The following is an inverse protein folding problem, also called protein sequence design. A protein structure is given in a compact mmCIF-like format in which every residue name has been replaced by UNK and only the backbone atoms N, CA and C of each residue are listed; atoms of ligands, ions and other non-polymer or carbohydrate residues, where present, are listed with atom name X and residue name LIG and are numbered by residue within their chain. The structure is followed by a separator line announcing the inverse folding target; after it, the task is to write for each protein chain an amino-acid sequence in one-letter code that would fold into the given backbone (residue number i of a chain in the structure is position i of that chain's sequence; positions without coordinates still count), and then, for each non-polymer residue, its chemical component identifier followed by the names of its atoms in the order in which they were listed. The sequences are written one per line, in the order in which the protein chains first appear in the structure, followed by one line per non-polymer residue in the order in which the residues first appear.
data_IF_980692186359
#
_entry.id   IF_980692186359
#
_cell.length_a   1.000
_cell.length_b   1.000
_cell.length_c   1.000
_cell.angle_alpha   90.00
_cell.angle_beta   90.00
_cell.angle_gamma   90.00
#
_symmetry.space_group_name_H-M   'P 1'
#
loop_
_entity.id
_entity.type
_entity.pdbx_description
1 polymer ?
#
# COMPACT_ATOMS: atom_id res chain seq x y z
N UNK A 1 -3.49 27.19 10.50
CA UNK A 1 -3.77 25.93 9.09
C UNK A 1 -4.38 24.59 9.62
N UNK A 2 -5.29 24.31 9.49
CA UNK A 2 -6.44 23.03 9.92
C UNK A 2 -5.76 22.17 8.72
N UNK A 3 -5.11 20.87 9.94
CA UNK A 3 -4.66 19.47 8.97
C UNK A 3 -6.07 18.32 9.01
N UNK A 4 -7.07 18.93 9.39
CA UNK A 4 -7.89 18.13 9.55
C UNK A 4 -9.32 18.37 8.38
N UNK A 5 -8.64 19.33 7.29
CA UNK A 5 -9.79 20.10 6.24
C UNK A 5 -9.68 19.07 5.67
N UNK A 6 -11.38 18.46 5.19
CA UNK A 6 -11.23 17.61 3.67
C UNK A 6 -11.17 17.69 2.64
N UNK A 7 -10.47 17.81 1.60
CA UNK A 7 -10.11 18.16 0.63
C UNK A 7 -10.15 16.82 -0.85
N UNK A 8 -11.14 17.60 -1.72
CA UNK A 8 -11.74 16.62 -2.26
C UNK A 8 -10.90 16.93 -3.66
N UNK A 9 -9.83 15.87 -4.15
CA UNK A 9 -9.11 15.70 -5.27
C UNK A 9 -9.98 15.59 -6.39
N UNK A 10 -9.77 16.11 -7.50
CA UNK A 10 -10.15 16.19 -8.64
C UNK A 10 -10.19 15.30 -9.49
N UNK A 11 -10.49 14.72 -10.03
CA UNK A 11 -10.31 13.33 -10.98
C UNK A 11 -8.95 13.81 -11.84
N UNK A 12 -8.43 14.32 -11.79
CA UNK A 12 -6.84 14.73 -12.56
C UNK A 12 -6.30 14.54 -11.75
N UNK A 13 -6.03 14.99 -10.43
CA UNK A 13 -5.45 15.01 -9.34
C UNK A 13 -4.96 13.88 -8.84
N UNK A 14 -6.16 12.91 -8.70
CA UNK A 14 -6.23 11.72 -8.00
C UNK A 14 -5.35 10.51 -9.12
N UNK A 15 -5.65 11.00 -10.48
CA UNK A 15 -4.93 10.59 -11.42
C UNK A 15 -3.31 10.79 -11.39
N UNK A 16 -3.11 12.05 -11.43
CA UNK A 16 -1.37 11.89 -11.17
C UNK A 16 -1.16 11.43 -9.99
N UNK A 17 -1.55 11.47 -8.88
CA UNK A 17 -1.23 10.99 -7.53
C UNK A 17 -1.64 9.56 -7.68
N UNK A 18 -2.22 8.44 -8.21
CA UNK A 18 -1.92 7.15 -8.68
C UNK A 18 -0.65 7.17 -8.91
N UNK A 19 -0.69 7.68 -10.06
CA UNK A 19 0.92 7.42 -10.98
C UNK A 19 2.00 7.61 -10.10
N UNK A 20 2.26 8.71 -9.57
CA UNK A 20 2.69 8.99 -8.45
C UNK A 20 3.41 7.88 -7.56
N UNK A 21 2.10 7.52 -6.79
CA UNK A 21 2.29 6.44 -6.04
C UNK A 21 2.82 4.93 -6.62
N UNK A 22 2.60 4.66 -7.48
CA UNK A 22 3.06 3.49 -8.55
C UNK A 22 4.58 3.85 -8.93
N UNK A 23 5.29 5.08 -9.24
CA UNK A 23 6.37 5.48 -9.81
C UNK A 23 7.29 5.43 -7.92
N UNK A 24 7.10 5.76 -6.82
CA UNK A 24 7.54 5.83 -5.57
C UNK A 24 7.43 4.37 -5.69
N UNK A 25 6.69 2.94 -5.62
CA UNK A 25 6.43 1.67 -5.08
C UNK A 25 7.71 1.51 -5.99
N UNK A 26 7.90 1.54 -6.90
CA UNK A 26 9.25 1.00 -8.42
C UNK A 26 10.04 1.43 -7.51
N UNK A 27 10.55 2.85 -7.17
CA UNK A 27 11.85 3.40 -6.87
C UNK A 27 12.06 2.55 -5.29
N UNK A 28 11.34 2.56 -4.97
CA UNK A 28 11.23 1.63 -3.16
C UNK A 28 11.90 0.34 -3.58
N UNK A 29 11.19 -0.50 -4.37
CA UNK A 29 11.38 -1.96 -4.83
C UNK A 29 12.90 -1.88 -5.47
N UNK A 30 13.60 -0.76 -6.08
CA UNK A 30 14.52 -0.50 -6.80
C UNK A 30 15.63 -0.74 -5.94
N UNK A 31 15.32 0.69 -5.03
CA UNK A 31 16.51 1.05 -4.73
C UNK A 31 16.72 -0.02 -3.18
N UNK A 32 15.73 -0.47 -2.31
CA UNK A 32 15.52 -1.74 -1.37
C UNK A 32 16.06 -3.35 -1.67
N UNK A 33 16.38 -3.41 -2.82
CA UNK A 33 16.12 -4.82 -3.61
C UNK A 33 16.91 -5.81 -2.60
N UNK A 34 18.26 -5.39 -2.23
CA UNK A 34 18.49 -6.29 -1.46
C UNK A 34 18.06 -6.89 0.29
N UNK A 35 17.32 -5.84 0.51
CA UNK A 35 16.12 -6.27 1.21
C UNK A 35 14.70 -6.86 1.06
N UNK A 36 14.56 -7.12 0.10
CA UNK A 36 14.00 -8.12 -0.36
C UNK A 36 13.93 -9.13 -0.81
N UNK A 37 15.80 -9.42 -1.61
CA UNK A 37 16.25 -10.39 -1.74
C UNK A 37 16.04 -11.27 -0.54
N UNK A 38 16.60 -11.01 0.36
CA UNK A 38 16.68 -11.49 1.33
C UNK A 38 15.88 -12.08 2.44
N UNK A 39 14.55 -11.19 2.34
CA UNK A 39 13.65 -11.50 3.19
C UNK A 39 12.24 -11.92 2.21
N UNK A 40 12.50 -12.50 1.35
CA UNK A 40 11.41 -12.48 0.63
C UNK A 40 10.29 -13.34 1.11
N UNK A 41 10.56 -14.38 1.53
CA UNK A 41 9.95 -15.37 2.83
C UNK A 41 9.24 -15.21 3.20
N UNK A 42 9.55 -14.07 4.52
CA UNK A 42 9.14 -13.12 5.05
C UNK A 42 8.22 -12.49 5.10
N UNK A 43 8.73 -11.16 3.72
CA UNK A 43 7.57 -10.61 3.38
C UNK A 43 6.79 -11.23 2.87
N UNK A 44 6.41 -12.45 2.07
CA UNK A 44 5.33 -13.15 1.29
C UNK A 44 4.18 -13.76 3.25
N UNK A 45 4.99 -14.25 3.90
CA UNK A 45 4.67 -14.36 5.25
C UNK A 45 3.74 -13.46 5.78
N UNK A 46 4.41 -12.44 6.12
CA UNK A 46 3.46 -11.02 6.62
C UNK A 46 2.46 -11.18 5.05
N UNK A 47 2.55 -10.39 4.21
CA UNK A 47 1.87 -10.55 3.19
C UNK A 47 0.17 -11.20 3.70
N UNK A 48 0.82 -12.57 3.13
CA UNK A 48 -0.48 -13.37 3.21
C UNK A 48 -1.04 -13.54 4.55
N UNK A 49 -0.41 -13.16 6.48
CA UNK A 49 -1.33 -13.11 7.11
C UNK A 49 -2.15 -11.99 6.89
N UNK A 50 -1.51 -10.91 6.94
CA UNK A 50 -2.34 -10.07 6.64
C UNK A 50 -3.64 -9.69 5.76
N UNK A 51 -3.59 -10.76 4.75
CA UNK A 51 -4.50 -10.68 3.55
C UNK A 51 -5.46 -11.84 3.96
N UNK A 52 -4.87 -12.59 4.89
CA UNK A 52 -5.83 -13.63 5.74
C UNK A 52 -6.55 -12.78 6.85
N UNK A 53 -6.02 -12.25 7.77
CA UNK A 53 -6.48 -10.86 9.05
C UNK A 53 -7.87 -10.28 7.93
N UNK A 54 -7.58 -9.75 7.18
CA UNK A 54 -8.57 -8.73 6.27
C UNK A 54 -9.73 -9.27 5.84
N UNK A 55 -9.36 -10.70 5.11
CA UNK A 55 -10.38 -11.71 4.71
C UNK A 55 -11.56 -12.20 6.04
N UNK A 56 -10.60 -12.35 7.42
CA UNK A 56 -11.97 -12.70 8.50
C UNK A 56 -12.40 -11.21 8.94
N UNK A 57 -12.12 -10.41 8.78
CA UNK A 57 -12.45 -8.63 8.75
C UNK A 57 -13.38 -8.56 7.91
N UNK A 58 -14.03 -9.06 6.81
CA UNK A 58 -14.73 -8.96 6.04
C UNK A 58 -15.85 -9.71 5.82
N UNK A 59 -15.36 -10.86 6.81
CA UNK A 59 -17.36 -11.98 7.00
C UNK A 59 -17.66 -11.09 8.34
N UNK A 60 -18.88 -10.59 7.97
CA UNK A 60 -19.64 -9.74 8.84
C UNK A 60 -20.16 -10.79 9.91
N UNK A 61 -19.57 -10.71 11.13
CA UNK A 61 -20.21 -11.50 12.24
C UNK A 61 -21.78 -11.48 12.36
N UNK A 62 -22.17 -12.57 12.07
CA UNK A 62 -23.90 -12.49 12.16
C UNK A 62 -24.78 -12.00 13.75
#
# INVERSE_FOLDING_TARGET
MNLFRSYTFTWWQIGVLKLALLGIGVLVGAAWHELFTANTAAIAAATAYIVLVSLRQVRPHP
#
